data_IF_611185796845
#
_entry.id   IF_611185796845
#
_cell.length_a   1.000
_cell.length_b   1.000
_cell.length_c   1.000
_cell.angle_alpha   90.00
_cell.angle_beta   90.00
_cell.angle_gamma   90.00
#
_symmetry.space_group_name_H-M   'P 1'
#
loop_
_entity.id
_entity.type
_entity.pdbx_description
1 polymer ?
#
# COMPACT_ATOMS: atom_id res chain seq x y z
N UNK A 1 -20.71 20.43 14.21
CA UNK A 1 -18.65 19.79 13.73
C UNK A 1 -18.52 20.51 12.55
N UNK A 2 -17.70 21.29 12.16
CA UNK A 2 -17.09 21.79 11.04
C UNK A 2 -16.75 21.22 10.58
N UNK A 3 -16.59 20.08 9.81
CA UNK A 3 -15.50 19.31 8.72
C UNK A 3 -15.51 20.26 7.77
N UNK A 4 -14.40 20.16 7.52
CA UNK A 4 -13.79 21.02 5.53
C UNK A 4 -13.01 18.97 5.32
N UNK A 5 -14.20 18.86 4.06
CA UNK A 5 -13.64 18.02 3.17
C UNK A 5 -13.05 18.23 1.77
N UNK A 6 -11.92 17.92 1.03
CA UNK A 6 -11.64 17.73 -0.16
C UNK A 6 -11.43 16.55 -0.88
N UNK A 7 -11.72 15.89 -1.88
CA UNK A 7 -11.80 14.76 -2.56
C UNK A 7 -11.63 14.26 -3.25
N UNK A 8 -11.29 13.80 -4.49
CA UNK A 8 -11.52 12.93 -5.27
C UNK A 8 -13.04 12.29 -5.68
N UNK A 9 -13.55 12.04 -6.18
CA UNK A 9 -14.69 11.83 -7.00
C UNK A 9 -14.76 10.45 -7.78
N UNK A 10 -15.16 9.54 -8.00
CA UNK A 10 -16.12 8.89 -8.85
C UNK A 10 -17.27 9.36 -9.09
N UNK A 11 -17.80 10.39 -10.25
CA UNK A 11 -19.04 10.37 -10.87
C UNK A 11 -20.12 9.82 -11.50
N UNK A 12 -19.46 8.86 -12.15
CA UNK A 12 -20.49 7.80 -12.92
C UNK A 12 -20.73 6.69 -12.28
N UNK A 13 -21.25 7.09 -11.06
CA UNK A 13 -22.55 5.78 -9.93
C UNK A 13 -22.65 6.90 -9.16
N UNK A 14 -22.69 7.92 -9.30
CA UNK A 14 -23.15 8.96 -7.85
C UNK A 14 -24.10 9.42 -8.23
N UNK A 15 -25.52 9.38 -7.54
CA UNK A 15 -26.70 9.86 -7.37
C UNK A 15 -26.46 11.51 -7.36
N UNK A 16 -27.33 12.45 -8.01
CA UNK A 16 -27.14 13.50 -7.34
C UNK A 16 -26.11 14.53 -7.64
N UNK A 17 -25.25 13.50 -9.00
CA UNK A 17 -23.78 14.95 -9.73
C UNK A 17 -24.43 15.75 -10.82
N UNK A 18 -23.96 16.73 -11.23
CA UNK A 18 -24.22 17.66 -11.58
C UNK A 18 -23.46 17.59 -13.10
N UNK A 19 -24.28 17.02 -13.89
CA UNK A 19 -24.07 16.52 -15.25
C UNK A 19 -23.73 17.47 -16.49
N UNK A 20 -23.87 18.78 -15.79
CA UNK A 20 -23.03 20.34 -16.74
C UNK A 20 -21.33 19.83 -16.49
N UNK A 21 -21.18 19.55 -15.43
CA UNK A 21 -19.61 19.51 -15.12
C UNK A 21 -18.93 18.59 -15.80
N UNK A 22 -19.73 17.38 -16.12
CA UNK A 22 -18.95 16.56 -17.26
C UNK A 22 -18.16 16.76 -18.50
N UNK A 23 -17.11 16.29 -18.64
CA UNK A 23 -16.38 16.78 -19.94
C UNK A 23 -16.25 15.87 -20.66
N UNK A 24 -16.72 15.88 -21.76
CA UNK A 24 -16.65 14.65 -23.05
C UNK A 24 -15.39 13.53 -23.09
N UNK A 25 -14.43 13.57 -22.60
CA UNK A 25 -13.26 12.74 -22.68
C UNK A 25 -12.60 12.54 -21.80
N UNK A 26 -12.00 11.65 -21.33
CA UNK A 26 -11.39 11.46 -19.93
C UNK A 26 -9.56 12.03 -19.99
N UNK A 27 -9.37 12.92 -21.29
CA UNK A 27 -8.22 13.73 -21.45
C UNK A 27 -8.77 14.87 -22.02
N UNK A 28 -7.62 15.62 -21.10
CA UNK A 28 -7.62 17.01 -21.94
C UNK A 28 -7.77 17.20 -23.29
N UNK A 29 -8.60 18.14 -23.76
CA UNK A 29 -8.03 18.18 -25.68
C UNK A 29 -7.91 19.38 -25.81
N UNK A 30 -6.76 19.55 -26.84
CA UNK A 30 -5.85 20.67 -27.19
C UNK A 30 -6.58 22.09 -26.87
N UNK A 31 -7.75 22.28 -27.62
CA UNK A 31 -8.64 23.15 -27.59
C UNK A 31 -8.73 24.30 -25.99
N UNK A 32 -9.03 22.98 -24.68
CA UNK A 32 -9.34 23.51 -23.79
C UNK A 32 -7.61 23.93 -22.93
N UNK A 33 -7.63 25.35 -22.42
CA UNK A 33 -6.32 25.67 -21.79
C UNK A 33 -6.55 25.00 -20.43
N UNK A 34 -5.26 24.73 -20.22
CA UNK A 34 -4.34 23.53 -19.38
C UNK A 34 -4.79 24.42 -17.54
N UNK A 35 -5.60 23.73 -16.88
CA UNK A 35 -5.51 24.13 -15.85
C UNK A 35 -7.11 24.34 -15.63
N UNK A 36 -7.95 24.61 -17.01
CA UNK A 36 -9.58 25.23 -16.92
C UNK A 36 -10.38 24.41 -15.99
N UNK A 37 -11.29 25.05 -14.91
CA UNK A 37 -12.21 24.39 -14.62
C UNK A 37 -13.50 24.68 -14.53
N UNK A 38 -14.14 23.96 -13.88
CA UNK A 38 -15.73 24.49 -13.71
C UNK A 38 -16.28 24.11 -12.06
N UNK A 39 -16.84 25.15 -11.63
CA UNK A 39 -17.47 24.15 -10.25
C UNK A 39 -19.16 24.71 -10.18
N UNK A 40 -19.36 23.72 -9.12
CA UNK A 40 -21.49 24.00 -8.99
C UNK A 40 -21.31 23.32 -7.87
N UNK A 41 -22.30 24.52 -7.23
CA UNK A 41 -22.53 24.91 -6.03
C UNK A 41 -23.87 23.24 -5.22
N UNK A 42 -23.45 22.93 -4.65
CA UNK A 42 -24.68 21.88 -4.47
C UNK A 42 -25.90 22.60 -4.15
N UNK A 43 -27.76 22.39 -4.80
CA UNK A 43 -28.75 22.98 -4.46
C UNK A 43 -29.16 22.94 -3.40
N UNK A 44 -28.85 21.57 -2.72
CA UNK A 44 -29.23 21.26 -1.21
C UNK A 44 -28.42 21.54 -0.67
N UNK A 45 -27.25 21.82 -0.51
CA UNK A 45 -26.10 22.44 0.85
C UNK A 45 -25.14 22.90 -0.08
N UNK A 46 -25.48 24.67 0.17
CA UNK A 46 -24.59 25.58 -0.22
C UNK A 46 -23.05 25.33 0.20
N UNK A 47 -22.51 24.68 1.42
CA UNK A 47 -21.64 24.25 1.73
C UNK A 47 -20.76 23.13 0.99
N UNK A 48 -21.07 22.74 -0.36
CA UNK A 48 -20.94 21.56 -1.01
C UNK A 48 -20.78 22.00 -2.01
N UNK A 49 -19.23 22.07 -2.66
CA UNK A 49 -18.83 22.28 -4.19
C UNK A 49 -18.63 21.19 -4.94
N UNK A 50 -18.99 20.94 -6.17
CA UNK A 50 -18.83 19.89 -7.41
C UNK A 50 -17.58 20.93 -8.31
N UNK A 51 -16.84 20.24 -8.30
CA UNK A 51 -15.30 20.99 -9.62
C UNK A 51 -14.96 19.39 -10.24
N UNK A 52 -14.83 20.24 -11.51
CA UNK A 52 -14.05 19.53 -12.80
C UNK A 52 -13.13 20.57 -12.99
N UNK A 53 -12.00 19.46 -12.77
CA UNK A 53 -10.52 20.30 -13.19
C UNK A 53 -9.87 19.33 -14.38
N UNK A 54 -8.98 20.28 -15.76
CA UNK A 54 -8.92 19.56 -16.91
C UNK A 54 -7.57 20.37 -16.93
N UNK A 55 -6.80 19.23 -16.59
CA UNK A 55 -4.95 19.65 -16.63
C UNK A 55 -4.55 18.45 -17.73
N UNK A 56 -3.68 17.36 -17.42
CA UNK A 56 -3.33 16.30 -18.33
C UNK A 56 -4.38 15.22 -18.72
N UNK A 57 -4.85 14.70 -17.56
CA UNK A 57 -6.52 14.25 -17.40
C UNK A 57 -7.80 15.01 -16.97
N UNK A 58 -9.13 14.70 -17.01
CA UNK A 58 -9.92 15.42 -16.33
C UNK A 58 -10.46 14.57 -15.18
N UNK A 59 -10.27 15.53 -13.87
CA UNK A 59 -10.36 14.97 -12.35
C UNK A 59 -11.69 15.74 -11.75
N UNK A 60 -12.36 15.20 -11.26
CA UNK A 60 -13.82 15.59 -10.46
C UNK A 60 -13.23 15.72 -8.88
N UNK A 61 -13.58 16.89 -8.04
CA UNK A 61 -13.46 16.58 -6.65
C UNK A 61 -14.78 17.19 -6.19
N UNK A 62 -15.33 16.67 -5.34
CA UNK A 62 -16.08 17.16 -4.33
C UNK A 62 -15.29 17.79 -2.90
N UNK A 63 -16.10 19.19 -2.57
CA UNK A 63 -15.50 19.49 -1.71
C UNK A 63 -16.32 20.47 -0.68
N UNK A 64 -16.41 20.14 0.28
CA UNK A 64 -17.11 21.35 1.75
C UNK A 64 -16.42 22.24 1.53
N UNK A 65 -16.99 24.08 1.75
CA UNK A 65 -16.53 24.84 1.28
C UNK A 65 -15.67 25.84 1.81
N UNK A 66 -15.34 25.77 0.78
CA UNK A 66 -13.24 25.97 1.38
C UNK A 66 -13.05 26.85 0.04
N UNK A 67 -12.30 28.13 0.14
CA UNK A 67 -12.09 29.28 -0.60
C UNK A 67 -12.36 28.90 -2.60
N UNK A 68 -13.43 29.46 -2.94
CA UNK A 68 -13.66 29.37 -4.43
C UNK A 68 -12.89 30.40 -5.37
N UNK A 69 -12.12 30.82 -4.52
CA UNK A 69 -11.01 32.14 -5.67
C UNK A 69 -10.26 30.73 -6.65
N UNK A 70 -10.31 31.43 -7.90
CA UNK A 70 -8.41 30.90 -8.37
C UNK A 70 -7.89 30.91 -8.02
N UNK A 71 -6.58 30.33 -8.07
CA UNK A 71 -5.58 31.02 -7.98
C UNK A 71 -4.40 29.90 -9.17
N UNK A 72 -3.19 30.47 -8.81
CA UNK A 72 -2.28 30.12 -9.80
C UNK A 72 -1.30 29.05 -9.18
N UNK A 73 -0.95 28.01 -9.68
CA UNK A 73 0.36 26.95 -9.53
C UNK A 73 1.42 27.30 -10.76
N UNK A 74 2.55 27.42 -10.53
CA UNK A 74 3.45 26.86 -10.88
C UNK A 74 3.76 25.72 -11.30
N UNK A 75 3.90 25.82 -13.09
CA UNK A 75 4.29 24.19 -13.46
C UNK A 75 5.14 24.42 -14.45
N UNK A 76 6.32 23.42 -14.11
CA UNK A 76 7.10 23.01 -15.47
C UNK A 76 6.54 22.04 -16.65
N UNK A 77 6.34 23.22 -17.71
CA UNK A 77 5.51 22.08 -18.63
C UNK A 77 7.31 21.41 -19.65
N UNK A 78 6.53 20.29 -20.20
CA UNK A 78 7.99 19.40 -20.71
C UNK A 78 7.99 20.33 -22.15
N UNK A 79 9.20 20.36 -22.34
CA UNK A 79 9.95 21.84 -23.01
C UNK A 79 9.51 23.26 -23.05
N UNK A 80 9.57 23.77 -21.58
CA UNK A 80 9.05 25.39 -22.05
C UNK A 80 9.20 25.53 -20.72
N UNK A 81 9.40 27.13 -20.33
CA UNK A 81 9.65 27.58 -19.10
C UNK A 81 8.78 27.55 -18.33
N UNK A 82 8.99 27.95 -16.64
CA UNK A 82 8.06 27.76 -16.15
C UNK A 82 6.83 28.62 -16.26
N UNK A 83 5.41 27.93 -16.28
CA UNK A 83 4.10 28.72 -16.51
C UNK A 83 3.36 28.65 -14.81
N UNK A 84 2.67 29.77 -15.22
CA UNK A 84 1.30 29.59 -14.34
C UNK A 84 0.41 29.09 -14.56
N UNK A 85 0.04 27.75 -14.00
CA UNK A 85 -1.26 27.33 -14.70
C UNK A 85 -2.39 27.53 -13.77
N UNK A 86 -3.94 27.98 -13.82
CA UNK A 86 -4.80 28.29 -13.05
C UNK A 86 -5.49 26.78 -12.40
N UNK A 87 -6.05 26.93 -11.39
CA UNK A 87 -5.86 25.78 -10.37
C UNK A 87 -6.91 26.34 -9.63
N UNK A 88 -8.22 25.54 -8.83
CA UNK A 88 -9.01 26.05 -7.52
C UNK A 88 -8.54 26.27 -6.29
N UNK A 89 -8.39 27.11 -5.88
CA UNK A 89 -7.82 27.11 -4.65
C UNK A 89 -7.93 26.18 -3.64
N UNK A 90 -8.68 25.65 -3.85
CA UNK A 90 -9.42 24.22 -2.30
C UNK A 90 -8.69 22.96 -3.30
N UNK A 91 -8.15 22.79 -4.88
CA UNK A 91 -6.93 22.30 -5.03
C UNK A 91 -5.39 22.05 -4.94
N UNK A 92 -5.19 23.78 -4.35
CA UNK A 92 -4.21 23.87 -3.74
C UNK A 92 -3.78 23.79 -2.31
N UNK A 93 -5.34 23.73 -1.81
CA UNK A 93 -5.19 23.89 -0.24
C UNK A 93 -5.33 22.05 0.05
N UNK A 94 -5.85 21.87 -0.55
CA UNK A 94 -5.74 19.40 -0.64
C UNK A 94 -4.32 19.45 -0.67
N UNK A 95 -3.73 19.63 -1.78
CA UNK A 95 -1.90 19.37 -1.99
C UNK A 95 -1.22 19.72 -1.18
N UNK A 96 -1.33 21.06 -0.27
CA UNK A 96 -0.58 21.26 0.80
C UNK A 96 -0.89 20.76 1.60
N UNK A 97 -2.12 20.00 2.15
CA UNK A 97 -2.58 19.43 2.99
C UNK A 97 -1.75 17.48 3.58
N UNK A 98 -1.92 17.58 1.63
CA UNK A 98 -1.62 15.61 2.06
C UNK A 98 -0.16 15.99 2.04
N UNK A 99 0.78 16.88 1.18
CA UNK A 99 1.97 17.29 1.53
C UNK A 99 2.75 17.26 2.74
N UNK A 100 1.65 18.59 3.78
CA UNK A 100 1.87 18.06 4.99
C UNK A 100 1.76 17.29 5.72
N UNK A 101 0.38 15.99 5.34
CA UNK A 101 0.76 15.22 6.23
C UNK A 101 1.52 14.39 5.88
N UNK A 102 2.06 13.84 4.83
CA UNK A 102 3.35 13.33 4.47
C UNK A 102 4.84 13.59 4.94
N UNK A 103 4.68 14.86 5.12
CA UNK A 103 6.23 15.12 5.85
C UNK A 103 6.01 14.77 7.45
N UNK A 104 5.06 14.92 8.17
CA UNK A 104 5.04 14.87 9.75
C UNK A 104 4.91 13.36 9.29
N UNK A 105 4.56 12.42 8.70
CA UNK A 105 4.70 10.78 8.71
C UNK A 105 6.00 10.49 8.34
N UNK A 106 6.66 11.37 7.12
CA UNK A 106 8.69 10.91 6.88
C UNK A 106 9.18 11.30 8.20
N UNK A 107 8.78 12.36 9.11
CA UNK A 107 9.47 13.26 9.90
C UNK A 107 9.58 11.77 11.02
N UNK A 108 8.04 11.58 11.44
CA UNK A 108 7.74 10.17 12.61
C UNK A 108 8.61 9.38 12.19
N UNK A 109 8.95 8.56 11.29
CA UNK A 109 9.08 7.54 10.33
C UNK A 109 11.10 8.13 11.03
N UNK A 110 11.70 8.72 10.30
CA UNK A 110 13.06 9.10 10.58
C UNK A 110 13.21 9.03 11.97
N UNK A 111 12.79 9.90 12.91
CA UNK A 111 12.74 10.03 14.36
C UNK A 111 12.55 8.64 14.78
N UNK A 112 11.64 7.51 14.68
CA UNK A 112 11.71 6.02 15.22
C UNK A 112 13.33 5.48 14.71
N UNK A 113 13.97 5.67 13.10
CA UNK A 113 14.76 5.33 13.13
C UNK A 113 16.34 5.71 13.37
N UNK A 114 16.42 6.98 13.66
CA UNK A 114 17.19 7.90 14.73
C UNK A 114 17.21 7.66 16.39
N UNK A 115 16.15 7.42 16.70
CA UNK A 115 16.22 7.38 18.13
C UNK A 115 17.47 6.07 18.45
N UNK A 116 17.77 5.07 17.27
CA UNK A 116 18.77 4.34 17.58
C UNK A 116 20.20 4.35 17.14
N UNK A 117 20.37 5.83 17.05
CA UNK A 117 21.58 6.55 16.75
C UNK A 117 21.95 7.84 17.64
N UNK A 118 23.61 7.73 17.44
CA UNK A 118 24.23 8.97 18.83
C UNK A 118 23.84 10.03 18.41
N UNK A 119 23.87 10.66 17.25
CA UNK A 119 23.49 11.88 17.11
C UNK A 119 21.91 12.28 16.54
N UNK A 120 21.40 12.60 17.13
CA UNK A 120 19.98 13.07 16.85
C UNK A 120 20.36 14.40 15.83
N UNK A 121 19.28 14.05 14.99
CA UNK A 121 19.08 15.23 13.84
C UNK A 121 18.19 15.94 14.48
N UNK A 122 18.39 17.53 14.35
CA UNK A 122 17.04 18.34 14.45
C UNK A 122 15.73 18.51 13.50
N UNK A 123 14.81 18.55 13.86
CA UNK A 123 13.49 18.52 13.07
C UNK A 123 13.89 19.58 11.93
N UNK A 124 14.76 20.97 11.91
CA UNK A 124 14.85 22.14 10.81
C UNK A 124 16.09 21.26 10.00
N UNK A 125 17.29 20.88 10.46
CA UNK A 125 18.12 19.55 9.54
C UNK A 125 17.54 18.40 8.85
N UNK A 126 16.81 17.65 9.24
CA UNK A 126 15.72 17.11 8.61
C UNK A 126 14.99 17.93 7.09
N UNK A 127 14.44 18.55 7.50
CA UNK A 127 13.48 19.54 6.72
C UNK A 127 14.51 19.77 5.74
N UNK A 128 15.80 20.40 6.28
CA UNK A 128 16.89 21.31 4.88
C UNK A 128 17.13 20.00 4.27
N UNK A 129 17.36 18.84 4.68
CA UNK A 129 17.91 18.09 3.84
C UNK A 129 16.82 17.43 2.88
N UNK A 130 15.78 17.06 3.32
CA UNK A 130 14.38 17.02 2.47
C UNK A 130 14.37 17.82 1.55
N UNK A 131 14.31 19.14 1.70
CA UNK A 131 14.14 20.52 0.96
C UNK A 131 15.27 20.24 -0.06
N UNK A 132 16.45 19.93 -0.07
CA UNK A 132 17.85 19.90 -1.30
C UNK A 132 17.18 18.75 -1.69
N UNK A 133 17.10 18.06 -1.10
CA UNK A 133 16.78 16.13 -2.03
C UNK A 133 16.03 16.33 -2.85
N UNK A 134 14.67 16.93 -2.57
CA UNK A 134 13.47 17.06 -3.39
C UNK A 134 13.55 18.28 -4.29
N UNK A 135 14.18 19.35 -4.39
CA UNK A 135 15.21 20.05 -5.18
C UNK A 135 16.27 19.52 -6.47
N UNK A 136 16.59 18.39 -6.32
CA UNK A 136 17.97 17.72 -6.76
C UNK A 136 16.70 16.48 -7.86
N UNK A 137 15.38 16.22 -7.33
CA UNK A 137 15.23 15.35 -8.03
C UNK A 137 15.05 15.95 -9.73
N UNK A 138 14.96 14.68 -10.59
CA UNK A 138 14.93 15.24 -11.71
C UNK A 138 13.37 14.19 -12.50
N UNK A 139 13.54 14.99 -13.81
CA UNK A 139 12.42 14.06 -14.58
C UNK A 139 12.18 12.25 -14.57
N UNK A 140 13.86 12.14 -14.84
CA UNK A 140 14.27 10.29 -14.56
C UNK A 140 14.14 9.80 -13.00
N UNK A 141 14.11 10.40 -12.30
CA UNK A 141 13.68 9.90 -10.99
C UNK A 141 12.01 9.28 -10.42
N UNK A 142 11.53 10.28 -11.43
CA UNK A 142 9.90 9.92 -11.92
C UNK A 142 9.54 8.61 -12.93
N UNK A 143 10.56 8.98 -13.43
CA UNK A 143 10.38 7.60 -15.09
C UNK A 143 10.93 6.51 -14.65
N UNK A 144 11.94 6.43 -13.78
CA UNK A 144 12.72 4.92 -13.40
C UNK A 144 12.07 4.19 -12.56
N UNK A 145 10.86 4.71 -12.32
CA UNK A 145 9.75 3.36 -11.97
C UNK A 145 9.22 2.19 -12.58
N UNK A 146 9.63 1.83 -14.02
CA UNK A 146 10.01 1.10 -14.71
C UNK A 146 11.26 -0.17 -14.50
N UNK A 147 11.33 -0.90 -13.48
CA UNK A 147 12.25 -1.98 -13.18
C UNK A 147 13.69 -1.37 -13.42
N UNK A 148 14.49 -1.48 -11.97
CA UNK A 148 16.09 -1.61 -11.96
C UNK A 148 16.46 -2.19 -12.91
N UNK A 149 17.58 -2.30 -13.41
CA UNK A 149 17.97 -3.88 -14.18
C UNK A 149 18.74 -4.92 -12.85
N UNK A 150 18.59 -5.68 -13.37
CA UNK A 150 18.78 -6.92 -12.44
C UNK A 150 20.32 -6.50 -11.80
N UNK A 151 20.11 -6.10 -10.20
CA UNK A 151 21.05 -6.54 -9.06
C UNK A 151 21.61 -5.50 -8.15
N UNK A 152 20.09 -5.91 -7.38
CA UNK A 152 20.32 -5.92 -5.89
C UNK A 152 19.03 -5.58 -5.21
N UNK A 153 18.15 -6.88 -4.75
CA UNK A 153 16.92 -6.91 -3.91
C UNK A 153 16.85 -6.20 -2.95
N UNK A 154 16.40 -5.07 -3.17
CA UNK A 154 15.63 -4.53 -2.13
C UNK A 154 14.49 -5.60 -1.59
N UNK A 155 14.06 -5.87 -0.74
CA UNK A 155 12.84 -6.96 -0.34
C UNK A 155 11.45 -5.78 -0.72
N UNK A 156 11.19 -6.09 -2.22
CA UNK A 156 9.85 -4.98 -2.53
C UNK A 156 8.58 -5.49 -1.20
N UNK A 157 8.12 -4.72 -1.26
CA UNK A 157 6.48 -5.08 -0.21
C UNK A 157 5.32 -6.47 -0.14
N UNK A 158 4.99 -7.03 0.49
CA UNK A 158 4.81 -8.72 0.67
C UNK A 158 4.01 -8.19 -0.15
N UNK A 159 4.12 -8.76 -1.66
CA UNK A 159 2.91 -9.51 -2.51
C UNK A 159 1.93 -10.14 -1.45
N UNK A 160 0.68 -9.19 -2.04
CA UNK A 160 -0.32 -10.09 -1.32
C UNK A 160 -0.60 -11.59 -1.96
N UNK A 161 -0.38 -12.73 -0.90
CA UNK A 161 -0.61 -13.57 -1.45
C UNK A 161 -1.63 -14.20 -1.91
N UNK A 162 -1.54 -14.68 -3.54
CA UNK A 162 -2.88 -14.96 -4.27
C UNK A 162 -3.88 -15.08 -3.88
N UNK A 163 -4.79 -13.80 -3.87
CA UNK A 163 -6.22 -14.49 -3.11
C UNK A 163 -7.11 -15.65 -2.98
N UNK A 164 -6.19 -16.94 -3.98
CA UNK A 164 -6.87 -18.15 -3.65
C UNK A 164 -6.00 -18.83 -2.61
N UNK A 165 -5.07 -18.29 -1.91
CA UNK A 165 -4.89 -19.23 -1.10
C UNK A 165 -4.65 -18.95 0.16
N UNK A 166 -5.96 -18.63 0.82
CA UNK A 166 -6.12 -17.89 1.96
C UNK A 166 -5.97 -18.89 2.86
N UNK A 167 -5.41 -18.79 3.88
CA UNK A 167 -5.48 -19.35 5.20
C UNK A 167 -6.54 -19.87 6.10
N UNK A 168 -6.97 -20.96 6.22
CA UNK A 168 -7.86 -21.34 7.46
C UNK A 168 -7.74 -21.92 8.46
N UNK A 169 -8.52 -21.51 9.49
CA UNK A 169 -7.99 -22.31 10.76
C UNK A 169 -8.27 -23.62 11.01
N UNK A 170 -7.42 -24.43 11.65
CA UNK A 170 -7.78 -25.95 11.89
C UNK A 170 -9.26 -25.67 12.79
N UNK A 171 -10.52 -26.66 13.27
CA UNK A 171 -11.10 -27.11 13.82
C UNK A 171 -11.11 -28.03 14.80
N UNK A 172 -10.10 -28.78 14.61
CA UNK A 172 -8.73 -30.07 15.36
C UNK A 172 -9.25 -29.33 16.59
N UNK A 173 -9.89 -29.76 17.78
CA UNK A 173 -9.34 -29.29 19.00
C UNK A 173 -8.83 -30.74 20.32
N UNK A 174 -7.99 -30.25 20.53
CA UNK A 174 -7.40 -31.23 21.65
C UNK A 174 -8.18 -30.99 22.95
N UNK A 175 -8.21 -32.04 23.97
CA UNK A 175 -8.57 -31.72 25.28
C UNK A 175 -7.19 -31.93 26.11
N UNK A 176 -7.22 -30.80 26.83
CA UNK A 176 -5.93 -30.61 27.45
C UNK A 176 -6.17 -30.46 28.72
N UNK A 177 -5.82 -31.17 29.92
CA UNK A 177 -6.13 -30.39 31.66
C UNK A 177 -7.86 -30.27 31.85
N UNK A 178 -8.57 -30.89 30.56
CA UNK A 178 -10.25 -30.24 30.78
C UNK A 178 -10.60 -29.32 30.06
N UNK A 179 -9.76 -28.28 29.38
CA UNK A 179 -9.12 -27.54 28.57
C UNK A 179 -9.46 -27.63 27.02
N UNK A 180 -10.85 -27.26 26.27
CA UNK A 180 -10.32 -27.26 24.72
C UNK A 180 -9.67 -26.60 24.21
N UNK A 181 -8.87 -26.92 23.48
CA UNK A 181 -7.39 -26.25 22.42
C UNK A 181 -6.86 -26.25 21.09
N UNK A 182 -7.38 -25.86 20.40
CA UNK A 182 -7.28 -25.96 18.84
C UNK A 182 -5.86 -26.57 18.44
N UNK A 183 -5.47 -27.53 18.11
CA UNK A 183 -4.33 -28.18 17.71
C UNK A 183 -3.44 -27.55 16.84
N UNK A 184 -2.12 -27.10 17.33
CA UNK A 184 -1.09 -26.32 16.97
C UNK A 184 -0.13 -27.54 16.41
N UNK A 185 -0.28 -27.39 15.34
CA UNK A 185 0.49 -27.61 13.84
C UNK A 185 1.85 -27.25 13.76
N UNK A 186 2.97 -28.26 13.08
CA UNK A 186 4.15 -27.41 13.33
C UNK A 186 4.26 -26.58 11.50
N UNK A 187 4.61 -25.33 11.49
CA UNK A 187 4.31 -24.67 10.16
C UNK A 187 5.65 -25.28 9.20
N UNK A 188 5.14 -25.61 7.95
CA UNK A 188 6.41 -25.96 7.36
C UNK A 188 7.25 -25.35 6.68
N UNK A 189 7.06 -24.16 6.71
CA UNK A 189 8.29 -23.18 6.23
C UNK A 189 9.34 -23.10 8.02
N UNK A 190 8.85 -22.94 9.03
CA UNK A 190 9.63 -22.52 9.56
C UNK A 190 10.05 -24.14 10.25
N UNK A 191 9.69 -25.35 9.52
CA UNK A 191 10.40 -26.65 9.78
C UNK A 191 11.88 -26.73 9.26
N UNK A 192 11.83 -25.91 7.79
CA UNK A 192 13.06 -25.88 7.21
C UNK A 192 13.73 -25.06 7.83
N UNK A 193 13.52 -23.49 8.33
CA UNK A 193 14.11 -22.88 8.54
C UNK A 193 14.95 -23.12 10.49
N UNK A 194 14.76 -24.65 10.46
CA UNK A 194 14.63 -25.23 11.75
C UNK A 194 16.30 -25.16 12.10
N UNK A 195 16.61 -24.53 12.84
CA UNK A 195 18.30 -24.28 13.61
C UNK A 195 18.66 -25.91 14.21
N UNK A 196 19.70 -26.68 13.92
CA UNK A 196 20.03 -27.97 14.50
C UNK A 196 19.54 -27.89 16.26
N UNK A 197 19.72 -28.59 17.01
CA UNK A 197 19.06 -28.98 18.24
C UNK A 197 18.34 -28.11 18.56
N UNK A 198 16.76 -27.38 18.12
CA UNK A 198 16.07 -27.38 18.23
C UNK A 198 15.16 -28.37 18.19
N UNK A 199 13.64 -28.79 19.28
CA UNK A 199 13.16 -29.13 19.31
C UNK A 199 11.99 -29.09 18.78
N UNK A 200 11.50 -28.00 18.91
CA UNK A 200 10.31 -27.58 18.24
C UNK A 200 10.62 -26.09 17.29
N UNK A 201 10.68 -26.16 16.01
CA UNK A 201 9.85 -24.67 15.42
C UNK A 201 8.67 -24.46 15.02
N UNK A 202 8.19 -23.30 14.68
CA UNK A 202 7.21 -22.00 15.19
C UNK A 202 5.91 -23.25 14.78
N UNK A 203 4.87 -23.14 15.44
CA UNK A 203 3.22 -23.80 15.17
C UNK A 203 2.29 -22.96 15.09
N UNK A 204 1.61 -23.21 13.91
CA UNK A 204 0.39 -22.41 13.67
C UNK A 204 -1.06 -23.11 13.79
N UNK A 205 -2.17 -22.49 13.91
CA UNK A 205 -3.37 -23.34 13.81
C UNK A 205 -3.76 -22.84 12.66
N UNK A 206 -3.24 -22.32 11.67
CA UNK A 206 -3.82 -22.02 10.36
C UNK A 206 -3.37 -22.60 9.02
N UNK A 207 -3.85 -23.42 8.11
CA UNK A 207 -3.35 -24.53 6.79
C UNK A 207 -3.95 -23.45 5.75
N UNK A 208 -3.60 -23.50 4.76
CA UNK A 208 -4.05 -23.31 3.47
C UNK A 208 -4.57 -24.61 3.04
N UNK A 209 -5.75 -24.35 2.66
CA UNK A 209 -6.94 -25.24 2.45
C UNK A 209 -6.45 -25.48 0.44
N UNK A 210 -6.31 -24.49 -0.40
CA UNK A 210 -5.94 -25.15 -1.83
C UNK A 210 -4.87 -25.86 -1.80
N UNK A 211 -3.86 -25.59 -1.14
CA UNK A 211 -2.56 -26.41 -1.21
C UNK A 211 -2.38 -28.17 -0.83
N UNK A 212 -3.67 -27.76 0.12
CA UNK A 212 -4.12 -29.42 0.71
C UNK A 212 -4.82 -30.22 -0.87
N UNK A 213 -4.98 -30.09 -1.57
CA UNK A 213 -5.28 -30.60 -2.88
C UNK A 213 -4.29 -31.22 -3.65
N UNK A 214 -3.80 -32.54 -3.34
CA UNK A 214 -3.21 -33.15 -4.08
C UNK A 214 -2.06 -33.47 -2.91
N UNK A 215 -2.15 -33.42 -2.17
CA UNK A 215 -0.95 -33.90 -0.80
C UNK A 215 -1.58 -34.38 0.06
N UNK A 216 -0.96 -35.48 1.31
CA UNK A 216 -1.35 -36.40 1.92
C UNK A 216 -1.35 -35.56 2.99
N UNK A 217 -1.74 -34.57 3.47
CA UNK A 217 -1.95 -33.85 4.81
C UNK A 217 -2.02 -32.57 4.88
N UNK A 218 -2.29 -31.33 5.67
CA UNK A 218 -2.87 -30.10 6.02
C UNK A 218 -1.48 -29.21 5.89
N UNK A 219 -0.93 -28.33 4.69
CA UNK A 219 0.02 -27.60 4.74
C UNK A 219 -0.13 -26.26 5.74
N UNK A 220 0.33 -26.60 7.07
CA UNK A 220 0.04 -25.51 8.23
C UNK A 220 1.09 -24.76 8.11
N UNK A 221 0.73 -23.52 7.90
CA UNK A 221 1.61 -22.10 7.76
C UNK A 221 1.38 -20.89 8.83
N UNK A 222 2.25 -20.32 8.80
CA UNK A 222 2.10 -19.63 10.07
C UNK A 222 2.12 -18.09 9.11
N UNK A 223 1.22 -16.87 9.52
CA UNK A 223 1.08 -15.74 9.39
C UNK A 223 1.65 -14.70 9.89
N UNK A 224 2.87 -14.77 10.16
CA UNK A 224 3.56 -14.09 10.93
C UNK A 224 4.93 -13.88 10.12
N UNK A 225 6.07 -12.67 10.23
CA UNK A 225 7.15 -12.69 10.04
C UNK A 225 8.28 -12.92 11.03
N UNK A 226 8.60 -13.81 10.52
CA UNK A 226 9.76 -14.75 11.36
C UNK A 226 11.47 -14.68 11.18
N UNK A 227 11.17 -13.61 10.59
CA UNK A 227 13.21 -12.89 9.89
C UNK A 227 13.73 -14.37 9.43
N UNK A 228 13.31 -15.01 8.78
CA UNK A 228 14.47 -15.95 8.10
C UNK A 228 15.23 -16.11 7.17
N UNK A 229 16.47 -15.97 7.07
CA UNK A 229 18.10 -15.52 6.79
C UNK A 229 17.99 -14.95 5.33
N UNK A 230 17.04 -16.23 4.12
CA UNK A 230 16.70 -16.18 2.93
C UNK A 230 15.81 -15.27 2.06
N UNK A 231 14.82 -15.19 3.62
CA UNK A 231 13.56 -14.64 3.41
C UNK A 231 12.76 -13.43 4.44
N UNK A 232 13.90 -12.27 4.36
CA UNK A 232 13.28 -11.02 5.64
C UNK A 232 12.01 -10.65 5.07
N UNK A 233 11.56 -10.17 6.29
CA UNK A 233 10.20 -9.49 5.61
C UNK A 233 9.11 -9.90 5.26
N UNK A 234 9.33 -11.62 4.59
CA UNK A 234 8.42 -12.24 4.38
C UNK A 234 7.39 -13.31 5.48
N UNK A 235 6.01 -13.36 5.48
CA UNK A 235 5.85 -14.31 6.44
C UNK A 235 5.48 -15.66 6.10
N UNK A 236 5.33 -16.79 6.58
CA UNK A 236 6.00 -18.05 6.42
C UNK A 236 4.69 -18.49 5.24
N UNK A 237 3.52 -17.75 5.43
CA UNK A 237 2.51 -18.20 4.24
C UNK A 237 3.17 -17.72 2.90
N UNK A 238 3.66 -16.38 2.63
CA UNK A 238 4.16 -15.71 1.50
C UNK A 238 5.55 -16.71 1.15
N UNK A 239 6.30 -17.10 1.99
CA UNK A 239 7.82 -17.71 1.79
C UNK A 239 6.87 -19.13 0.57
N UNK A 240 6.26 -19.76 1.90
CA UNK A 240 5.29 -21.48 0.99
C UNK A 240 5.02 -21.06 -0.19
N UNK A 241 3.70 -19.53 -0.67
CA UNK A 241 3.11 -19.69 -1.85
C UNK A 241 4.10 -18.76 -2.73
N UNK A 242 4.43 -17.66 -2.58
CA UNK A 242 5.53 -16.88 -3.32
C UNK A 242 6.48 -17.13 -3.43
N UNK A 243 7.95 -17.64 -2.58
CA UNK A 243 9.39 -17.98 -2.91
C UNK A 243 9.19 -19.14 -3.28
N UNK A 244 8.71 -20.42 -2.75
CA UNK A 244 8.60 -21.76 -3.12
C UNK A 244 7.50 -22.35 -4.02
N UNK A 245 6.83 -21.09 -4.78
CA UNK A 245 6.09 -21.61 -5.55
C UNK A 245 4.71 -23.08 -5.40
N UNK A 246 4.25 -22.84 -4.38
CA UNK A 246 3.21 -23.82 -3.53
C UNK A 246 4.02 -25.11 -2.99
N UNK A 247 5.22 -24.32 -2.44
CA UNK A 247 5.80 -25.92 -2.31
C UNK A 247 6.78 -26.27 -3.39
N UNK A 248 6.90 -26.61 -4.53
CA UNK A 248 7.93 -26.86 -5.47
C UNK A 248 9.22 -26.98 -5.41
N UNK A 249 9.49 -25.40 -5.08
CA UNK A 249 11.15 -25.23 -4.91
C UNK A 249 10.99 -25.07 -3.34
N UNK A 250 10.54 -25.94 -2.44
CA UNK A 250 10.75 -26.07 -0.98
C UNK A 250 12.29 -26.70 -0.63
N UNK A 251 13.13 -26.17 -0.17
CA UNK A 251 14.17 -27.18 0.48
C UNK A 251 14.03 -28.06 1.39
N UNK A 252 14.78 -29.50 -0.12
CA UNK A 252 14.56 -31.03 0.12
C UNK A 252 15.23 -31.71 1.61
N UNK A 253 16.35 -30.62 2.01
CA UNK A 253 16.68 -30.91 2.88
C UNK A 253 15.99 -31.42 4.55
N UNK A 254 14.81 -30.57 4.33
CA UNK A 254 14.21 -30.45 5.65
C UNK A 254 13.32 -31.46 5.71
N UNK A 255 13.03 -32.17 6.99
CA UNK A 255 11.89 -33.27 7.27
C UNK A 255 10.32 -32.76 6.75
N UNK A 256 10.01 -32.93 6.09
CA UNK A 256 8.86 -31.98 5.97
C UNK A 256 7.87 -33.40 5.60
N UNK A 257 7.51 -33.80 7.24
CA UNK A 257 6.71 -34.57 7.66
C UNK A 257 5.54 -34.61 6.88
N UNK A 258 5.10 -35.42 6.10
CA UNK A 258 3.50 -35.47 5.54
C UNK A 258 2.87 -36.31 6.46
N UNK A 259 2.95 -35.80 7.51
CA UNK A 259 1.85 -36.23 8.56
C UNK A 259 0.18 -36.59 8.04
N UNK A 260 -0.26 -37.60 7.41
CA UNK A 260 -1.49 -37.60 7.08
C UNK A 260 -2.64 -37.28 8.07
N UNK A 261 -4.48 -36.82 8.16
CA UNK A 261 -4.85 -36.69 9.06
C UNK A 261 -5.18 -38.04 8.95
N UNK A 262 -5.34 -39.37 9.77
CA UNK A 262 -6.10 -40.53 10.03
C UNK A 262 -7.67 -39.97 9.46
N UNK A 263 -8.44 -40.21 8.84
CA UNK A 263 -9.64 -39.65 8.97
C UNK A 263 -10.36 -41.40 9.62
N UNK A 264 -10.80 -41.49 10.92
CA UNK A 264 -11.43 -42.61 11.43
C UNK A 264 -13.39 -41.93 10.85
#
# INVERSE_FOLDING_TARGET
>A
MRFNYVGTIQHDRRKGWCEELDYPKKKRQARTPRGSFRMVVAKSNPGLVAIMWADNTIVYFLASPVVVASTTVRRRVRSRPLSNVLCPGTIKAYFVGVLGMALVNAYIIHHYVWEKKPKKNSHFEFLAQLHKELVEETEASFTQSCAPPTDQRVPERPVVAHREHALTQTTDARLNNGVQRLRQRQCKVCSVYKPEGKKRDGTSTYYCVKCLEGKRGPITLCNKVRGHPQNEGFTCSQIWHIVWEHGELAPTASHIRDRGLITE
#
